data_IF_832669159964
#
_entry.id   IF_832669159964
#
_cell.length_a   1.000
_cell.length_b   1.000
_cell.length_c   1.000
_cell.angle_alpha   90.00
_cell.angle_beta   90.00
_cell.angle_gamma   90.00
#
_symmetry.space_group_name_H-M   'P 1'
#
loop_
_entity.id
_entity.type
_entity.pdbx_description
1 polymer ?
#
# COMPACT_ATOMS: atom_id res chain seq x y z
N UNK A 1 0.26 -29.01 -7.50
CA UNK A 1 0.45 -29.92 -6.31
C UNK A 1 0.94 -30.67 -6.21
N UNK A 2 0.50 -32.16 -6.67
CA UNK A 2 0.97 -33.45 -6.90
C UNK A 2 2.51 -32.71 -7.09
N UNK A 3 3.02 -32.89 -8.36
CA UNK A 3 3.95 -32.60 -8.82
C UNK A 3 5.12 -31.87 -8.03
N UNK A 4 4.96 -30.69 -7.73
CA UNK A 4 5.46 -29.86 -6.90
C UNK A 4 5.55 -30.22 -5.37
N UNK A 5 4.71 -31.07 -4.55
CA UNK A 5 4.38 -32.01 -3.82
C UNK A 5 6.14 -32.76 -3.85
N UNK A 6 6.66 -33.81 -4.65
CA UNK A 6 7.82 -34.22 -4.53
C UNK A 6 8.99 -33.65 -5.37
N UNK A 7 9.08 -32.12 -4.94
CA UNK A 7 10.65 -31.48 -5.19
C UNK A 7 10.63 -30.55 -3.95
N UNK A 8 9.09 -30.81 -2.50
CA UNK A 8 9.36 -30.30 -1.29
C UNK A 8 8.59 -28.95 -1.45
N UNK A 9 8.39 -28.59 0.00
CA UNK A 9 7.49 -27.16 0.13
C UNK A 9 7.59 -26.10 0.55
N UNK A 10 9.14 -26.36 1.09
CA UNK A 10 9.79 -25.13 2.06
C UNK A 10 11.48 -25.45 1.70
N UNK A 11 12.02 -24.16 1.66
CA UNK A 11 13.27 -24.29 1.30
C UNK A 11 14.11 -22.88 1.68
N UNK A 12 15.06 -22.78 2.11
CA UNK A 12 16.09 -22.12 2.78
C UNK A 12 16.78 -20.92 1.85
N UNK A 13 16.07 -21.22 0.48
CA UNK A 13 17.01 -20.31 -0.85
C UNK A 13 15.72 -20.21 -1.92
N UNK A 14 15.79 -19.31 -2.21
CA UNK A 14 14.37 -19.04 -3.83
C UNK A 14 14.93 -20.40 -4.60
N UNK A 15 13.64 -20.82 -5.23
CA UNK A 15 13.30 -21.76 -5.79
C UNK A 15 12.69 -21.25 -7.11
N UNK A 16 12.41 -21.70 -8.35
CA UNK A 16 12.69 -22.07 -9.93
C UNK A 16 11.30 -21.57 -9.79
N UNK A 17 10.23 -21.87 -9.07
CA UNK A 17 8.69 -21.16 -9.00
C UNK A 17 8.51 -19.69 -8.43
N UNK A 18 9.37 -19.56 -7.07
CA UNK A 18 9.43 -18.08 -7.10
C UNK A 18 10.11 -17.35 -7.86
N UNK A 19 10.79 -17.37 -8.79
CA UNK A 19 11.79 -16.73 -10.16
C UNK A 19 9.94 -16.84 -11.14
N UNK A 20 9.46 -17.77 -11.37
CA UNK A 20 8.52 -17.93 -12.35
C UNK A 20 7.15 -16.89 -11.81
N UNK A 21 7.32 -16.93 -10.86
CA UNK A 21 5.64 -15.93 -10.09
C UNK A 21 6.41 -14.64 -9.89
N UNK A 22 7.79 -14.46 -9.74
CA UNK A 22 8.24 -13.32 -9.88
C UNK A 22 7.95 -12.33 -11.62
N UNK A 23 8.82 -13.41 -12.25
CA UNK A 23 8.80 -12.93 -13.63
C UNK A 23 7.23 -12.53 -14.37
N UNK A 24 6.66 -13.46 -13.69
CA UNK A 24 4.66 -13.14 -14.53
C UNK A 24 4.64 -11.95 -13.35
N UNK A 25 4.69 -11.87 -12.63
CA UNK A 25 4.26 -10.44 -12.02
C UNK A 25 4.29 -8.96 -12.93
N UNK A 26 5.81 -9.39 -12.78
CA UNK A 26 6.72 -8.28 -13.47
C UNK A 26 6.15 -7.71 -14.91
N UNK A 27 5.94 -9.03 -15.53
CA UNK A 27 5.37 -8.46 -17.45
C UNK A 27 3.72 -8.54 -16.98
N UNK A 28 3.01 -8.87 -16.02
CA UNK A 28 1.85 -8.58 -16.15
C UNK A 28 1.55 -6.83 -15.37
N UNK A 29 2.00 -6.49 -14.40
CA UNK A 29 2.33 -5.53 -14.00
C UNK A 29 3.47 -4.27 -13.97
N UNK A 30 3.10 -3.26 -15.69
CA UNK A 30 4.08 -2.47 -16.09
C UNK A 30 5.43 -1.41 -14.37
N UNK A 31 4.69 -1.14 -13.67
CA UNK A 31 5.31 -0.67 -12.54
C UNK A 31 6.25 -0.88 -11.72
N UNK A 32 6.33 -2.62 -11.23
CA UNK A 32 7.04 -3.23 -11.21
C UNK A 32 8.17 -3.76 -11.64
N UNK A 33 9.46 -3.62 -10.96
CA UNK A 33 10.34 -3.85 -11.77
C UNK A 33 11.56 -4.92 -10.53
N UNK A 34 10.99 -5.35 -9.48
CA UNK A 34 11.49 -6.51 -8.25
C UNK A 34 10.31 -6.95 -7.47
N UNK A 35 10.79 -7.77 -7.33
CA UNK A 35 9.41 -8.55 -6.45
C UNK A 35 10.09 -8.89 -4.96
N UNK A 36 9.32 -9.29 -4.28
CA UNK A 36 9.70 -10.08 -2.88
C UNK A 36 8.75 -10.42 -2.26
N UNK A 37 8.78 -11.74 -2.23
CA UNK A 37 7.81 -12.89 -1.83
C UNK A 37 7.66 -12.77 -0.36
N UNK A 38 6.24 -12.91 0.28
CA UNK A 38 6.48 -13.01 1.94
C UNK A 38 5.29 -14.19 2.03
N UNK A 39 4.74 -14.71 3.29
CA UNK A 39 3.64 -14.97 3.37
C UNK A 39 2.25 -15.11 3.88
N UNK A 40 1.94 -13.56 4.18
CA UNK A 40 1.04 -12.84 3.85
C UNK A 40 0.86 -11.33 3.51
N UNK A 41 -0.33 -11.00 3.29
CA UNK A 41 -0.51 -9.20 3.19
C UNK A 41 0.07 -8.61 4.19
N UNK A 42 -0.30 -8.91 5.38
CA UNK A 42 0.15 -8.71 6.85
C UNK A 42 1.60 -8.06 6.43
N UNK A 43 2.51 -9.09 6.08
CA UNK A 43 3.80 -9.34 6.15
C UNK A 43 4.33 -8.29 4.68
N UNK A 44 3.57 -8.25 4.06
CA UNK A 44 3.41 -7.43 2.73
C UNK A 44 4.14 -5.91 2.58
N UNK A 45 2.21 -5.34 3.53
CA UNK A 45 2.15 -4.07 4.14
C UNK A 45 3.49 -3.72 5.53
N UNK A 46 4.14 -4.30 5.42
CA UNK A 46 4.80 -3.91 6.98
C UNK A 46 6.07 -4.03 6.29
N UNK A 47 6.58 -5.15 5.28
CA UNK A 47 7.87 -4.89 4.49
C UNK A 47 7.56 -3.23 3.83
N UNK A 48 6.44 -3.41 2.91
CA UNK A 48 6.31 -1.79 2.14
C UNK A 48 6.51 -0.70 2.66
N UNK A 49 5.94 -0.35 4.01
CA UNK A 49 6.06 0.51 5.07
C UNK A 49 7.59 0.70 5.66
N UNK A 50 8.10 -0.69 6.05
CA UNK A 50 9.55 -0.30 6.61
C UNK A 50 10.67 -0.12 4.94
N UNK A 51 10.25 -0.57 3.76
CA UNK A 51 10.93 -0.25 3.00
C UNK A 51 11.11 1.60 2.58
N UNK A 52 9.61 1.98 2.56
CA UNK A 52 9.51 3.07 2.64
C UNK A 52 10.40 4.44 3.28
N UNK A 53 10.24 3.78 4.38
CA UNK A 53 10.92 4.82 5.55
C UNK A 53 12.36 4.62 5.22
N UNK A 54 12.80 3.39 5.32
CA UNK A 54 14.43 3.57 4.82
C UNK A 54 15.50 3.91 3.36
N UNK A 55 14.08 3.91 2.41
CA UNK A 55 14.70 4.56 1.25
C UNK A 55 14.41 6.36 1.36
N UNK A 56 13.50 6.61 2.31
CA UNK A 56 13.40 7.89 2.00
C UNK A 56 13.61 8.48 3.77
N UNK A 57 14.39 8.36 4.25
CA UNK A 57 14.82 8.25 5.63
C UNK A 57 14.21 9.13 6.71
N UNK A 58 12.39 9.02 6.22
CA UNK A 58 11.40 9.45 7.03
C UNK A 58 10.32 8.82 7.74
N UNK A 59 9.83 9.17 9.08
CA UNK A 59 9.07 8.36 10.10
C UNK A 59 7.57 8.17 9.62
N UNK A 60 7.22 9.17 9.45
CA UNK A 60 5.63 9.41 9.21
C UNK A 60 4.99 8.78 7.79
N UNK A 61 3.71 7.99 7.85
CA UNK A 61 3.11 7.72 6.89
C UNK A 61 1.73 7.53 6.82
N UNK A 62 1.06 8.31 5.58
CA UNK A 62 -0.42 8.26 5.88
C UNK A 62 -1.10 7.10 5.49
N UNK A 63 -2.22 6.57 5.95
CA UNK A 63 -3.30 5.97 5.38
C UNK A 63 -4.96 6.27 5.34
N UNK A 64 -6.09 5.94 5.24
CA UNK A 64 -7.48 6.23 4.83
C UNK A 64 -8.02 5.17 6.02
N UNK A 65 -8.85 6.05 6.39
CA UNK A 65 -10.25 5.54 7.17
C UNK A 65 -10.59 4.50 6.39
N UNK A 66 -11.30 3.60 7.06
CA UNK A 66 -11.94 2.20 6.10
C UNK A 66 -10.70 1.33 5.30
N UNK A 67 -9.56 1.83 5.47
CA UNK A 67 -8.82 1.18 4.45
C UNK A 67 -8.57 0.36 5.61
N UNK A 68 -7.61 -1.50 4.78
CA UNK A 68 -7.01 -2.36 5.86
C UNK A 68 -6.32 -3.16 5.40
N UNK A 69 -4.92 -2.74 5.97
CA UNK A 69 -3.62 -3.08 5.30
C UNK A 69 -2.98 -4.56 6.19
N UNK A 70 -3.57 -4.85 6.72
CA UNK A 70 -3.13 -5.67 7.53
C UNK A 70 -2.78 -5.69 8.92
N UNK A 71 -2.47 -6.71 10.15
CA UNK A 71 -2.79 -6.65 11.34
C UNK A 71 -0.96 -5.92 11.79
N UNK A 72 -0.19 -5.25 11.03
CA UNK A 72 0.69 -4.30 11.56
C UNK A 72 0.70 -3.63 12.79
N UNK A 73 0.72 -3.45 14.19
CA UNK A 73 0.47 -2.27 14.81
C UNK A 73 0.44 -0.98 14.40
N UNK A 74 1.47 -0.65 13.56
CA UNK A 74 1.36 0.80 13.02
C UNK A 74 0.18 1.05 12.03
N UNK A 75 -0.44 -0.07 11.91
CA UNK A 75 -1.54 -0.38 10.40
C UNK A 75 -2.80 -0.25 10.83
N UNK A 76 -3.25 -1.11 12.44
CA UNK A 76 -4.32 -0.78 13.82
C UNK A 76 -4.41 0.51 14.42
N UNK A 77 -4.68 1.87 12.99
CA UNK A 77 -4.90 3.05 13.66
C UNK A 77 -6.32 3.52 12.75
N UNK A 78 -7.18 4.12 13.60
CA UNK A 78 -8.25 5.32 13.33
C UNK A 78 -7.80 6.42 13.10
N UNK A 79 -8.89 7.19 12.41
CA UNK A 79 -8.25 8.41 12.70
C UNK A 79 -8.71 9.19 14.14
N UNK A 80 -7.77 10.53 13.95
CA UNK A 80 -8.45 11.25 15.42
C UNK A 80 -9.59 12.26 15.29
N UNK A 81 -9.64 13.01 16.59
CA UNK A 81 -11.29 14.14 16.09
C UNK A 81 -10.41 15.57 15.72
N UNK A 82 -9.90 15.65 14.45
CA UNK A 82 -9.54 16.85 13.82
C UNK A 82 -8.48 16.58 12.23
N UNK A 83 -8.65 17.19 11.89
CA UNK A 83 -8.30 17.61 10.56
C UNK A 83 -6.65 16.78 10.20
N UNK A 84 -6.22 16.29 9.71
CA UNK A 84 -4.44 15.49 9.60
C UNK A 84 -4.27 15.30 11.01
N UNK A 85 -5.04 14.83 12.10
CA UNK A 85 -4.26 14.89 13.27
C UNK A 85 -3.75 13.01 13.32
N UNK A 86 -3.41 12.67 14.33
CA UNK A 86 -2.52 11.34 14.67
C UNK A 86 -3.52 10.52 14.95
N UNK A 87 -3.82 9.70 14.28
CA UNK A 87 -4.34 8.50 14.72
C UNK A 87 -4.22 7.50 16.15
N UNK A 88 -5.93 7.26 16.84
CA UNK A 88 -5.87 6.13 17.84
C UNK A 88 -5.66 4.81 17.88
N UNK A 89 -5.00 4.32 18.44
CA UNK A 89 -4.99 2.56 17.86
C UNK A 89 -6.59 2.06 18.17
N UNK A 90 -6.67 0.92 17.07
CA UNK A 90 -8.22 0.46 17.15
C UNK A 90 -8.00 -0.86 17.99
N UNK A 91 -6.84 -1.02 18.39
CA UNK A 91 -6.42 -2.94 19.25
C UNK A 91 -6.31 -2.48 20.55
N UNK A 92 -6.57 -3.27 21.31
CA UNK A 92 -5.75 -2.60 22.98
C UNK A 92 -4.71 -2.75 23.23
N UNK A 93 -3.93 -3.96 22.17
CA UNK A 93 -2.89 -3.92 22.39
C UNK A 93 -1.68 -3.14 21.84
N UNK A 94 -2.12 -2.76 20.96
CA UNK A 94 -1.13 -1.41 20.42
C UNK A 94 -0.91 -0.73 21.16
N UNK A 95 0.44 -0.37 21.60
CA UNK A 95 0.94 0.94 22.45
C UNK A 95 0.46 2.22 21.67
N UNK A 96 0.12 3.30 22.54
CA UNK A 96 0.22 4.42 21.72
C UNK A 96 1.55 5.01 21.06
N UNK A 97 2.85 4.94 21.56
CA UNK A 97 3.97 5.39 20.97
C UNK A 97 3.93 4.35 19.60
N UNK A 98 3.66 3.23 19.05
CA UNK A 98 3.71 2.84 17.81
C UNK A 98 2.78 3.80 16.82
N UNK A 99 1.56 3.92 17.25
CA UNK A 99 1.08 4.80 16.15
C UNK A 99 0.95 6.09 16.05
N UNK A 100 1.89 6.89 16.78
CA UNK A 100 2.44 8.30 16.90
C UNK A 100 3.03 8.75 15.46
N UNK A 101 3.55 7.79 14.72
CA UNK A 101 4.01 8.28 13.00
C UNK A 101 2.90 7.88 11.96
N UNK A 102 1.10 7.66 12.57
CA UNK A 102 0.28 7.42 11.56
C UNK A 102 -0.49 8.46 11.19
N UNK A 103 -0.33 8.94 10.19
CA UNK A 103 -1.95 9.81 10.07
C UNK A 103 -2.68 9.19 9.20
N UNK A 104 -4.54 9.33 9.94
CA UNK A 104 -5.49 8.51 9.21
C UNK A 104 -6.15 9.77 8.76
N UNK A 105 -6.09 10.04 7.53
CA UNK A 105 -7.19 10.98 6.44
C UNK A 105 -8.69 10.29 6.23
N UNK A 106 -9.46 11.15 5.79
CA UNK A 106 -10.45 10.53 5.36
C UNK A 106 -10.56 10.28 3.91
N UNK A 107 -10.74 9.21 3.38
CA UNK A 107 -11.09 9.05 2.14
C UNK A 107 -11.84 9.40 1.27
N UNK A 108 -11.24 9.68 -0.05
CA UNK A 108 -11.10 10.90 -0.59
C UNK A 108 -11.27 12.34 -0.64
N UNK A 109 -10.75 12.67 0.49
CA UNK A 109 -10.78 14.06 0.92
C UNK A 109 -9.45 14.86 0.55
N UNK A 110 -9.77 15.53 -0.47
CA UNK A 110 -8.80 16.36 -1.18
C UNK A 110 -8.02 17.28 -0.56
N UNK A 111 -9.23 17.98 0.70
CA UNK A 111 -8.87 18.66 1.49
C UNK A 111 -8.08 18.66 2.65
N UNK A 112 -7.69 17.44 3.31
CA UNK A 112 -7.16 16.37 3.96
C UNK A 112 -5.78 16.33 3.91
N UNK A 113 -5.77 15.64 2.41
CA UNK A 113 -4.40 15.29 1.83
C UNK A 113 -3.62 16.63 1.71
N UNK A 114 -4.15 17.88 1.10
CA UNK A 114 -3.41 18.45 0.55
C UNK A 114 -2.74 19.49 2.12
N UNK A 115 -3.43 19.85 3.22
CA UNK A 115 -3.20 20.22 4.15
C UNK A 115 -2.21 19.05 4.92
N UNK A 116 -2.27 17.79 5.24
CA UNK A 116 -1.28 17.05 5.91
C UNK A 116 0.33 16.85 4.98
N UNK A 117 -0.17 17.51 3.83
CA UNK A 117 1.26 17.69 3.00
C UNK A 117 2.05 19.06 3.08
N UNK A 118 1.11 19.97 3.30
CA UNK A 118 1.36 21.03 3.23
C UNK A 118 2.38 21.75 4.43
N UNK A 119 1.49 20.66 5.76
CA UNK A 119 2.21 20.88 7.11
C UNK A 119 3.16 19.73 7.76
N UNK A 120 3.42 18.59 7.41
CA UNK A 120 3.92 17.52 7.51
C UNK A 120 4.90 16.69 5.77
N UNK A 121 4.73 17.33 4.79
CA UNK A 121 5.27 16.68 3.88
C UNK A 121 6.85 16.27 3.69
N UNK A 122 7.69 17.26 4.23
CA UNK A 122 8.68 16.39 4.41
C UNK A 122 8.97 15.43 5.53
N UNK A 123 8.19 15.07 5.93
CA UNK A 123 8.61 13.84 7.47
C UNK A 123 7.51 12.97 7.16
N UNK A 124 6.61 12.75 5.78
CA UNK A 124 5.97 11.76 5.09
C UNK A 124 6.91 11.01 4.30
N UNK A 125 7.04 9.60 4.67
CA UNK A 125 8.19 8.88 3.83
C UNK A 125 6.83 7.78 2.58
N UNK A 126 5.65 7.87 2.94
CA UNK A 126 4.90 6.93 2.17
C UNK A 126 3.28 7.52 2.60
N UNK A 127 2.34 7.42 1.24
CA UNK A 127 0.67 7.05 1.73
C UNK A 127 0.12 5.57 1.18
N UNK A 128 -0.08 5.11 2.21
CA UNK A 128 -0.47 3.44 1.53
C UNK A 128 -1.91 3.72 1.60
N UNK A 129 -2.83 3.08 0.26
CA UNK A 129 -4.11 3.25 -0.13
C UNK A 129 -4.43 1.68 -0.56
N UNK A 130 -5.85 1.60 -0.31
CA UNK A 130 -6.54 0.59 -1.08
C UNK A 130 -6.97 1.40 -2.52
N UNK A 131 -6.87 1.53 -3.92
CA UNK A 131 -7.38 2.05 -4.79
C UNK A 131 -8.56 1.43 -5.12
N UNK A 132 -9.25 1.28 -4.63
CA UNK A 132 -10.32 0.35 -4.79
C UNK A 132 -10.64 -0.47 -3.04
N UNK A 133 -11.32 0.47 -2.08
CA UNK A 133 -11.38 -0.05 -0.90
C UNK A 133 -12.80 -0.98 -0.32
N UNK A 134 -11.76 -2.21 -0.50
CA UNK A 134 -12.44 -3.74 -0.17
C UNK A 134 -13.03 -3.80 0.69
N UNK A 135 -12.52 -3.25 1.77
CA UNK A 135 -13.03 -3.40 3.00
C UNK A 135 -14.61 -2.36 3.58
N UNK A 136 -13.96 -1.03 2.34
CA UNK A 136 -15.23 -0.38 2.54
C UNK A 136 -16.45 -0.35 1.09
N UNK A 137 -16.80 -1.74 1.55
CA UNK A 137 -17.83 -2.22 0.12
C UNK A 137 -17.67 -1.38 -1.25
N UNK A 138 -15.90 -1.65 -1.27
CA UNK A 138 -15.94 -1.57 -3.08
C UNK A 138 -15.59 0.24 -3.27
N UNK A 139 -15.61 1.16 -2.42
CA UNK A 139 -15.66 2.92 -2.43
C UNK A 139 -14.24 2.94 -2.96
N UNK A 140 -14.33 3.54 -4.46
CA UNK A 140 -13.07 4.25 -5.69
C UNK A 140 -12.26 5.15 -4.83
N UNK A 141 -11.18 5.35 -4.89
CA UNK A 141 -10.64 6.43 -4.81
C UNK A 141 -11.19 7.33 -6.13
N UNK A 142 -11.58 8.76 -6.28
CA UNK A 142 -12.41 9.50 -7.46
C UNK A 142 -10.63 9.88 -8.01
N UNK A 143 -10.67 9.89 -9.20
CA UNK A 143 -9.63 10.15 -10.53
C UNK A 143 -9.13 11.41 -10.09
N UNK A 144 -9.73 12.72 -9.78
CA UNK A 144 -9.25 13.61 -9.25
C UNK A 144 -8.20 13.67 -8.20
N UNK A 145 -8.76 12.96 -6.69
CA UNK A 145 -8.26 12.78 -5.56
C UNK A 145 -6.69 11.65 -5.84
N UNK A 146 -6.92 10.52 -6.81
CA UNK A 146 -5.62 10.08 -7.17
C UNK A 146 -4.68 10.81 -7.48
N UNK A 147 -4.90 11.23 -8.67
CA UNK A 147 -4.03 12.20 -9.57
C UNK A 147 -3.43 13.32 -8.20
N UNK A 148 -4.09 14.08 -7.63
CA UNK A 148 -3.81 15.26 -6.56
C UNK A 148 -2.91 14.09 -5.79
N UNK A 149 -2.55 12.82 -5.21
CA UNK A 149 -2.06 12.55 -4.25
C UNK A 149 -0.86 11.65 -4.63
N UNK A 150 -1.13 11.32 -6.06
CA UNK A 150 0.24 11.02 -6.81
C UNK A 150 1.09 12.72 -7.09
N UNK A 151 0.37 13.74 -7.37
CA UNK A 151 1.54 14.52 -7.54
C UNK A 151 1.94 15.29 -6.52
N UNK A 152 1.31 15.42 -5.08
CA UNK A 152 1.64 15.24 -3.84
C UNK A 152 2.94 14.44 -3.16
N UNK A 153 2.57 12.87 -3.29
CA UNK A 153 3.84 12.01 -3.29
C UNK A 153 5.24 12.50 -4.40
N UNK A 154 5.11 12.89 -5.42
CA UNK A 154 6.16 13.49 -6.17
C UNK A 154 6.92 14.69 -6.23
N UNK A 155 6.16 15.65 -5.49
CA UNK A 155 6.60 16.92 -5.04
C UNK A 155 7.07 16.70 -3.95
N UNK A 156 6.57 15.96 -3.18
CA UNK A 156 7.55 15.92 -1.46
C UNK A 156 8.26 14.89 -1.57
N UNK A 157 8.24 14.21 -2.69
CA UNK A 157 9.43 12.89 -2.24
C UNK A 157 8.93 11.63 -1.37
N UNK A 158 7.54 11.30 -1.27
CA UNK A 158 6.98 10.24 -0.51
C UNK A 158 6.74 9.35 -1.34
N UNK A 159 6.36 7.81 -1.16
CA UNK A 159 5.89 6.72 -1.74
C UNK A 159 5.03 6.90 -1.43
N UNK A 160 4.13 6.49 -2.84
CA UNK A 160 2.81 6.03 -3.45
C UNK A 160 2.86 4.73 -3.12
N UNK A 161 1.89 3.53 -2.14
CA UNK A 161 2.15 2.03 -2.01
C UNK A 161 0.34 2.37 -2.55
N UNK A 162 0.35 1.62 -3.47
CA UNK A 162 -0.82 0.68 -3.34
C UNK A 162 -0.95 -0.75 -2.87
N UNK A 163 -1.74 -1.06 -1.98
CA UNK A 163 -2.55 -1.99 -1.76
C UNK A 163 -3.71 -2.86 -2.45
N UNK A 164 -2.81 -3.41 -3.22
CA UNK A 164 -3.62 -4.42 -4.35
C UNK A 164 -4.03 -5.73 -3.74
N UNK A 165 -3.83 -5.55 -2.47
CA UNK A 165 -4.40 -7.53 -1.99
C UNK A 165 -5.53 -7.91 -2.52
N UNK A 166 -6.30 -6.94 -2.06
CA UNK A 166 -7.97 -7.19 -2.79
C UNK A 166 -8.04 -6.51 -4.68
N UNK A 167 -7.33 -5.76 -5.38
CA UNK A 167 -7.93 -5.79 -6.97
C UNK A 167 -6.34 -6.12 -7.64
N UNK A 168 -5.60 -6.22 -6.91
CA UNK A 168 -4.34 -7.03 -8.08
C UNK A 168 -4.73 -8.12 -8.71
N UNK A 169 -4.72 -7.86 -10.17
CA UNK A 169 -5.04 -9.31 -10.75
C UNK A 169 -6.62 -9.46 -10.95
N UNK A 170 -7.20 -9.34 -10.25
CA UNK A 170 -8.74 -9.41 -10.22
C UNK A 170 -9.85 -8.31 -10.87
N UNK A 171 -9.25 -6.75 -10.75
CA UNK A 171 -10.35 -5.78 -11.41
C UNK A 171 -9.56 -5.79 -13.36
N UNK A 172 -8.63 -6.00 -13.14
CA UNK A 172 -7.62 -5.79 -14.44
C UNK A 172 -6.18 -7.04 -14.18
N UNK A 173 -5.75 -7.50 -15.60
CA UNK A 173 -4.34 -8.02 -15.27
C UNK A 173 -3.46 -7.27 -14.34
N UNK A 174 -3.32 -6.32 -14.82
CA UNK A 174 -2.42 -5.26 -14.20
C UNK A 174 -3.13 -4.57 -12.85
N UNK A 175 -4.46 -5.40 -12.61
CA UNK A 175 -4.45 -4.63 -10.98
C UNK A 175 -5.18 -2.94 -11.34
N UNK A 176 -5.58 -2.18 -10.19
CA UNK A 176 -6.05 -1.58 -10.22
C UNK A 176 -5.56 -0.48 -10.51
N UNK A 177 -4.13 -0.16 -10.77
CA UNK A 177 -2.88 0.61 -11.14
C UNK A 177 -3.42 1.20 -12.52
N UNK A 178 -3.40 -0.28 -13.25
CA UNK A 178 -3.74 -0.51 -14.76
C UNK A 178 -5.05 -0.04 -15.00
N UNK A 179 -6.13 0.43 -14.26
CA UNK A 179 -7.55 1.12 -14.70
C UNK A 179 -6.98 2.52 -14.14
N UNK A 180 -6.16 2.72 -13.20
CA UNK A 180 -5.77 4.46 -12.84
C UNK A 180 -4.52 4.88 -13.91
N UNK A 181 -4.24 3.90 -14.77
CA UNK A 181 -3.24 4.49 -15.38
C UNK A 181 -3.94 4.83 -17.40
N UNK A 182 -4.76 4.49 -17.57
CA UNK A 182 -5.69 4.87 -18.58
C UNK A 182 -6.13 5.94 -18.55
N UNK A 183 -6.61 6.30 -17.10
CA UNK A 183 -7.53 7.70 -16.66
C UNK A 183 -6.44 8.63 -16.63
N UNK A 184 -5.57 8.65 -15.98
CA UNK A 184 -4.66 9.65 -15.37
C UNK A 184 -3.19 9.42 -15.97
N UNK A 185 -2.72 10.14 -17.23
CA UNK A 185 -1.52 9.66 -18.18
C UNK A 185 -0.36 9.87 -17.16
N UNK A 186 0.37 9.01 -17.30
CA UNK A 186 2.00 8.09 -16.91
C UNK A 186 1.60 8.58 -15.32
N UNK A 187 0.15 7.83 -14.71
CA UNK A 187 0.52 7.13 -13.34
C UNK A 187 1.16 6.26 -13.12
N UNK A 188 1.30 5.80 -11.83
CA UNK A 188 2.11 4.80 -11.49
C UNK A 188 2.37 5.04 -10.42
N UNK A 189 1.84 3.80 -9.02
CA UNK A 189 2.81 4.11 -7.59
C UNK A 189 4.28 3.33 -7.90
N UNK A 190 4.99 4.10 -6.71
CA UNK A 190 6.39 3.70 -6.78
C UNK A 190 6.09 2.28 -5.74
N UNK A 191 5.39 1.76 -5.04
CA UNK A 191 5.23 0.35 -4.59
C UNK A 191 3.81 -0.37 -4.58
N UNK A 192 4.01 -1.78 -4.89
CA UNK A 192 2.24 -1.92 -4.86
C UNK A 192 2.28 -3.11 -3.77
N UNK A 193 1.54 -3.91 -3.18
CA UNK A 193 1.58 -4.83 -2.31
C UNK A 193 0.31 -6.04 -2.51
N UNK A 194 0.62 -7.26 -3.06
CA UNK A 194 -0.29 -8.23 -3.54
C UNK A 194 -0.22 -8.90 -2.62
N UNK A 195 -1.43 -9.89 -2.69
CA UNK A 195 -1.53 -11.37 -2.10
C UNK A 195 -3.32 -12.03 -2.60
N UNK A 196 -4.51 -12.57 -2.07
CA UNK A 196 -5.46 -12.99 -2.18
C UNK A 196 -5.21 -14.01 -3.78
N UNK A 197 -5.48 -13.49 -4.73
CA UNK A 197 -5.93 -13.77 -6.33
C UNK A 197 -4.35 -14.85 -6.70
N UNK A 198 -3.61 -14.17 -6.19
CA UNK A 198 -2.14 -14.97 -6.59
C UNK A 198 -1.35 -15.92 -5.19
N UNK A 199 -2.00 -15.91 -4.41
CA UNK A 199 -1.74 -17.58 -3.20
C UNK A 199 -1.63 -16.43 -2.23
#
# INVERSE_FOLDING_TARGET
>A
VQEAALDGFSFGAPTEREIELAEAIIALVPSVEQVRLVSSGTEAGMSALRLARGATGRSKFIKFEGCYHGHADALLVKAGSGLATFGFPTSAGVPADVVKHTLVLEYNNLAQIEEAFATQGDEIACVMIEPIAGNMNFVRASVPFMGRLRELCTKHGAMLVFDEVMTGFRVALGGAQSVYARLIPGFKPDMSVFGKVIG
#
